data_IF_705435561104
#
_entry.id   IF_705435561104
#
_cell.length_a   1.000
_cell.length_b   1.000
_cell.length_c   1.000
_cell.angle_alpha   90.00
_cell.angle_beta   90.00
_cell.angle_gamma   90.00
#
_symmetry.space_group_name_H-M   'P 1'
#
loop_
_entity.id
_entity.type
_entity.pdbx_description
1 polymer ?
#
# COMPACT_ATOMS: atom_id res chain seq x y z
N UNK A 1 -17.43 13.68 67.33
CA UNK A 1 -16.51 14.16 66.66
C UNK A 1 -16.27 13.93 65.36
N UNK A 2 -16.56 14.31 64.55
CA UNK A 2 -16.22 14.57 63.40
C UNK A 2 -17.36 13.62 62.15
N UNK A 3 -18.47 14.56 62.01
CA UNK A 3 -19.54 14.86 61.27
C UNK A 3 -18.92 15.95 59.63
N UNK A 4 -18.09 16.54 60.34
CA UNK A 4 -17.70 17.91 59.53
C UNK A 4 -16.67 17.53 58.83
N UNK A 5 -15.78 16.87 58.94
CA UNK A 5 -14.67 16.34 57.73
C UNK A 5 -15.50 15.54 56.55
N UNK A 6 -16.69 15.40 56.72
CA UNK A 6 -17.11 14.56 55.03
C UNK A 6 -17.43 15.31 54.17
N UNK A 7 -17.64 16.67 54.63
CA UNK A 7 -18.31 17.52 53.95
C UNK A 7 -17.54 18.70 52.78
N UNK A 8 -16.57 18.67 53.57
CA UNK A 8 -15.44 19.33 52.49
C UNK A 8 -14.84 18.80 51.82
N UNK A 9 -14.70 17.23 51.62
CA UNK A 9 -14.13 16.59 50.62
C UNK A 9 -15.21 15.94 49.42
N UNK A 10 -16.70 16.96 49.59
CA UNK A 10 -17.76 16.40 48.71
C UNK A 10 -18.08 17.98 47.98
N UNK A 11 -17.45 18.62 48.36
CA UNK A 11 -17.49 20.35 47.28
C UNK A 11 -16.13 20.50 46.88
N UNK A 12 -15.41 19.75 46.55
CA UNK A 12 -14.13 19.95 45.77
C UNK A 12 -13.80 18.77 44.64
N UNK A 13 -15.17 18.16 44.30
CA UNK A 13 -15.42 17.63 43.09
C UNK A 13 -16.10 18.36 42.21
N UNK A 14 -16.75 19.42 42.30
CA UNK A 14 -17.59 20.02 41.37
C UNK A 14 -17.60 21.36 40.62
N UNK A 15 -15.66 21.18 40.67
CA UNK A 15 -14.89 22.06 39.72
C UNK A 15 -13.87 21.55 38.78
N UNK A 16 -14.38 20.23 38.31
CA UNK A 16 -14.22 19.90 36.80
C UNK A 16 -14.54 20.87 35.67
N UNK A 17 -13.70 21.83 35.00
CA UNK A 17 -14.33 22.59 33.82
C UNK A 17 -14.79 21.20 33.21
N UNK A 18 -16.01 20.89 32.72
CA UNK A 18 -16.07 19.95 31.72
C UNK A 18 -16.10 20.85 30.45
N UNK A 19 -14.42 20.53 30.02
CA UNK A 19 -14.48 20.68 28.51
C UNK A 19 -15.22 19.67 27.58
N UNK A 20 -16.84 20.36 27.46
CA UNK A 20 -17.46 19.34 26.25
C UNK A 20 -16.29 20.59 25.03
N UNK A 21 -15.63 20.33 24.58
CA UNK A 21 -15.20 19.99 23.19
C UNK A 21 -15.45 19.59 22.31
N UNK A 22 -16.09 19.70 21.31
CA UNK A 22 -17.08 18.91 20.48
C UNK A 22 -16.03 18.00 19.72
N UNK A 23 -16.37 16.62 20.59
CA UNK A 23 -15.87 14.95 20.72
C UNK A 23 -15.96 14.71 19.78
N UNK A 24 -16.97 15.57 18.36
CA UNK A 24 -17.50 14.87 17.15
C UNK A 24 -16.33 15.46 16.28
N UNK A 25 -15.31 16.27 16.12
CA UNK A 25 -15.18 16.43 15.18
C UNK A 25 -13.34 16.36 14.64
N UNK A 26 -13.07 15.41 15.63
CA UNK A 26 -11.32 14.68 15.60
C UNK A 26 -11.72 12.87 15.70
N UNK A 27 -13.05 12.50 14.65
CA UNK A 27 -13.19 11.39 14.94
C UNK A 27 -13.37 11.27 13.44
N UNK A 28 -12.98 11.99 12.55
CA UNK A 28 -13.17 11.84 10.99
C UNK A 28 -11.33 11.50 10.61
N UNK A 29 -11.42 10.58 9.60
CA UNK A 29 -9.96 9.94 8.78
C UNK A 29 -10.45 10.09 7.62
N UNK A 30 -9.41 10.14 7.04
CA UNK A 30 -9.13 10.05 5.59
C UNK A 30 -8.38 9.18 5.07
N UNK A 31 -8.46 8.09 4.24
CA UNK A 31 -7.37 7.52 3.87
C UNK A 31 -7.15 7.37 2.81
N UNK A 32 -6.36 8.03 1.74
CA UNK A 32 -6.23 7.90 0.07
C UNK A 32 -5.36 6.39 0.19
N UNK A 33 -5.38 5.94 -1.07
CA UNK A 33 -4.91 4.77 -1.55
C UNK A 33 -4.63 4.41 -3.13
N UNK A 34 -3.55 3.75 -3.55
CA UNK A 34 -3.76 3.40 -4.56
C UNK A 34 -4.36 2.26 -5.15
N UNK A 35 -4.91 1.92 -6.48
CA UNK A 35 -5.86 0.58 -6.39
C UNK A 35 -4.67 -0.22 -6.75
N UNK A 36 -3.77 -0.98 -5.51
CA UNK A 36 -3.19 -2.01 -5.50
C UNK A 36 -3.47 -3.05 -4.69
N UNK A 37 -3.34 -3.99 -4.72
CA UNK A 37 -3.30 -5.86 -3.75
C UNK A 37 -3.70 -5.34 -2.25
N UNK A 38 -1.87 -4.79 -1.83
CA UNK A 38 -1.53 -4.91 -0.75
C UNK A 38 -2.24 -3.04 -0.10
N UNK A 39 -1.91 -2.48 -0.97
CA UNK A 39 -2.84 -1.09 -0.47
C UNK A 39 -3.56 -1.38 0.13
N UNK A 40 -4.68 -1.87 -0.58
CA UNK A 40 -6.52 -1.78 -0.56
C UNK A 40 -6.23 -2.40 0.40
N UNK A 41 -5.51 -4.16 1.01
CA UNK A 41 -6.01 -4.45 1.63
C UNK A 41 -5.41 -4.21 3.43
N UNK A 42 -4.30 -3.05 3.33
CA UNK A 42 -3.55 -2.67 4.87
C UNK A 42 -4.81 -1.15 4.59
N UNK A 43 -4.72 -0.45 3.84
CA UNK A 43 -6.05 0.76 3.83
C UNK A 43 -7.40 0.03 4.48
N UNK A 44 -7.71 -0.86 3.99
CA UNK A 44 -9.08 -1.45 4.52
C UNK A 44 -9.18 -1.97 6.06
N UNK A 45 -7.88 -2.48 5.99
CA UNK A 45 -7.73 -3.13 7.79
C UNK A 45 -7.89 -1.83 8.33
N UNK A 46 -7.05 -0.91 8.15
CA UNK A 46 -7.15 0.40 8.99
C UNK A 46 -8.61 0.87 9.01
N UNK A 47 -9.14 0.98 8.13
CA UNK A 47 -10.38 1.42 8.26
C UNK A 47 -11.49 1.10 9.01
N UNK A 48 -11.75 -0.48 8.99
CA UNK A 48 -12.20 -1.20 9.93
C UNK A 48 -11.79 -1.38 11.20
N UNK A 49 -10.50 -1.36 11.55
CA UNK A 49 -10.02 -1.01 13.17
C UNK A 49 -10.84 0.29 13.44
N UNK A 50 -10.43 1.41 12.48
CA UNK A 50 -10.81 2.68 13.19
C UNK A 50 -12.49 3.06 13.25
N UNK A 51 -13.74 2.12 12.52
CA UNK A 51 -14.72 2.53 12.62
C UNK A 51 -15.01 1.73 13.71
N UNK A 52 -14.18 0.44 14.00
CA UNK A 52 -14.55 -0.02 15.43
C UNK A 52 -14.63 0.84 16.43
N UNK A 53 -13.69 1.79 16.48
CA UNK A 53 -13.33 3.00 17.70
C UNK A 53 -13.89 3.71 17.50
N UNK A 54 -15.07 3.99 16.79
CA UNK A 54 -16.64 5.00 16.36
C UNK A 54 -15.47 6.37 15.48
N UNK A 55 -14.38 5.95 14.64
CA UNK A 55 -14.05 6.93 13.99
C UNK A 55 -15.32 6.93 12.64
N UNK A 56 -15.20 7.81 12.06
CA UNK A 56 -15.88 7.78 10.46
C UNK A 56 -14.67 8.10 9.79
N UNK A 57 -14.63 6.90 8.69
CA UNK A 57 -13.55 6.55 7.98
C UNK A 57 -13.77 6.81 6.30
N UNK A 58 -12.95 8.19 5.47
CA UNK A 58 -13.19 8.09 4.23
C UNK A 58 -12.48 7.65 3.51
N UNK A 59 -12.42 6.74 2.56
CA UNK A 59 -11.02 6.34 1.65
C UNK A 59 -11.54 7.29 0.22
N UNK A 60 -10.06 7.58 -0.44
CA UNK A 60 -9.72 8.43 -1.32
C UNK A 60 -9.18 7.24 -2.68
N UNK A 61 -9.53 6.83 -2.87
CA UNK A 61 -8.51 5.88 -4.45
C UNK A 61 -8.36 7.55 -5.07
N UNK A 62 -6.83 7.42 -5.41
CA UNK A 62 -6.40 8.12 -6.60
C UNK A 62 -4.64 7.09 -6.77
N UNK A 63 -4.70 8.08 -7.86
CA UNK A 63 -2.87 7.95 -8.29
C UNK A 63 -1.88 8.27 -7.27
N UNK A 64 -0.57 8.15 -7.59
CA UNK A 64 0.32 8.46 -6.47
C UNK A 64 0.58 9.67 -6.24
N UNK A 65 0.83 10.41 -7.38
CA UNK A 65 1.00 12.04 -7.59
C UNK A 65 -0.40 13.06 -6.52
N UNK A 66 -1.71 12.70 -7.01
CA UNK A 66 -2.63 13.13 -6.44
C UNK A 66 -2.79 12.90 -4.43
N UNK A 67 -2.47 11.46 -4.55
CA UNK A 67 -2.09 10.91 -2.85
C UNK A 67 -1.08 11.97 -2.36
N UNK A 68 0.06 12.24 -2.58
CA UNK A 68 1.04 12.82 -2.09
C UNK A 68 1.02 13.87 -1.97
N UNK A 69 0.18 14.85 -3.15
CA UNK A 69 -0.20 16.10 -3.32
C UNK A 69 -1.43 16.65 -2.40
N UNK A 70 -2.13 15.29 -1.99
CA UNK A 70 -3.17 15.57 -1.03
C UNK A 70 -2.98 15.68 0.52
N UNK A 71 -2.19 14.95 0.70
CA UNK A 71 -1.26 14.73 2.14
C UNK A 71 -0.82 15.83 2.22
N UNK A 72 -0.04 16.58 1.36
CA UNK A 72 1.14 17.52 1.75
C UNK A 72 -0.11 18.75 1.87
N UNK A 73 -1.55 18.61 1.22
CA UNK A 73 -2.50 19.98 1.74
C UNK A 73 -3.25 19.56 2.97
N UNK A 74 -2.85 18.26 3.72
CA UNK A 74 -4.19 17.95 4.76
C UNK A 74 -5.16 17.56 4.14
N UNK A 75 -5.38 16.96 2.67
CA UNK A 75 -7.09 17.06 2.16
C UNK A 75 -6.75 15.37 1.82
N UNK A 76 -5.73 14.33 2.76
CA UNK A 76 -5.64 12.86 2.95
C UNK A 76 -5.13 13.02 4.38
N UNK A 77 -5.19 12.08 4.85
CA UNK A 77 -4.81 11.85 6.40
C UNK A 77 -3.39 11.16 6.71
N UNK A 78 -3.56 9.89 5.86
CA UNK A 78 -3.09 8.89 6.31
C UNK A 78 -2.83 7.89 4.11
N UNK A 79 -1.64 7.79 4.28
CA UNK A 79 -1.22 6.80 3.06
C UNK A 79 -0.40 5.99 3.63
N UNK A 80 -0.85 4.13 3.62
CA UNK A 80 -0.27 3.07 3.95
C UNK A 80 0.78 2.70 3.33
N UNK A 81 0.85 3.31 2.28
CA UNK A 81 1.43 2.25 0.81
C UNK A 81 2.72 2.85 0.11
N UNK A 82 3.52 3.53 1.17
CA UNK A 82 4.92 4.12 0.76
C UNK A 82 5.82 3.09 0.63
N UNK A 83 6.68 2.80 -0.33
CA UNK A 83 7.86 1.83 -0.26
C UNK A 83 9.04 2.40 -0.47
N UNK A 84 9.92 2.14 0.58
CA UNK A 84 10.95 3.18 0.91
C UNK A 84 12.37 1.58 1.21
N UNK A 85 13.54 2.40 0.57
CA UNK A 85 14.61 3.73 0.35
C UNK A 85 14.28 4.30 -1.47
N UNK A 86 13.60 3.03 -2.21
CA UNK A 86 13.97 3.62 -3.66
C UNK A 86 12.78 3.64 -4.50
N UNK A 87 11.78 2.92 -4.23
CA UNK A 87 10.19 3.10 -4.95
C UNK A 87 9.95 4.37 -5.44
N UNK A 88 9.13 4.71 -4.19
CA UNK A 88 8.86 6.04 -4.16
C UNK A 88 9.54 7.08 -3.42
N UNK A 89 11.08 7.18 -3.63
CA UNK A 89 12.33 8.17 -3.55
C UNK A 89 11.80 9.26 -3.70
N UNK A 90 11.29 9.26 -5.05
CA UNK A 90 11.17 11.03 -5.61
C UNK A 90 9.86 11.94 -4.72
N UNK A 91 9.00 11.47 -4.50
CA UNK A 91 7.59 11.73 -3.93
C UNK A 91 8.28 11.88 -2.61
N UNK A 92 8.96 11.28 -1.93
CA UNK A 92 9.52 11.75 -0.41
C UNK A 92 10.19 12.96 -0.48
N UNK A 93 11.37 12.86 -1.56
CA UNK A 93 11.81 13.91 -2.09
C UNK A 93 11.36 15.10 -2.08
N UNK A 94 10.04 14.97 -3.10
CA UNK A 94 9.53 16.32 -2.95
C UNK A 94 7.94 16.53 -2.17
N UNK A 95 7.98 16.11 -1.31
CA UNK A 95 7.02 16.51 -0.11
C UNK A 95 6.99 15.89 1.33
N UNK A 96 8.93 15.10 1.45
CA UNK A 96 8.66 14.44 2.74
C UNK A 96 9.03 15.58 3.79
N UNK A 97 9.57 16.95 3.44
CA UNK A 97 9.14 18.10 4.66
C UNK A 97 7.67 18.60 5.16
N UNK A 98 6.85 17.66 4.52
CA UNK A 98 5.43 18.25 4.72
C UNK A 98 4.98 17.19 5.51
N UNK A 99 5.39 15.81 5.20
CA UNK A 99 5.01 14.54 5.21
C UNK A 99 5.58 13.84 7.34
N UNK A 100 5.01 12.95 7.42
CA UNK A 100 5.53 11.70 9.06
C UNK A 100 5.52 10.79 8.32
N UNK A 101 6.55 9.75 8.43
CA UNK A 101 6.67 8.47 8.59
C UNK A 101 6.35 7.80 9.83
N UNK A 102 5.36 7.52 10.44
CA UNK A 102 4.91 7.22 11.37
C UNK A 102 5.16 5.29 11.51
N UNK A 103 4.71 4.37 10.76
CA UNK A 103 4.96 3.14 10.59
C UNK A 103 5.32 2.41 9.97
N UNK A 104 5.92 1.42 10.29
CA UNK A 104 6.87 0.43 8.81
C UNK A 104 5.63 -1.07 9.02
N UNK A 105 4.65 -0.94 8.03
CA UNK A 105 3.80 -1.60 7.78
C UNK A 105 4.20 -3.78 7.53
N UNK A 106 5.25 -3.46 6.99
CA UNK A 106 5.38 -4.98 6.09
C UNK A 106 6.91 -4.29 5.45
N UNK A 107 7.84 -5.27 5.62
CA UNK A 107 9.15 -5.44 5.35
C UNK A 107 9.48 -6.69 4.20
N UNK A 108 10.28 -6.48 3.40
CA UNK A 108 10.69 -7.52 2.23
C UNK A 108 10.05 -7.31 0.91
N UNK A 109 9.93 -6.37 1.21
CA UNK A 109 8.79 -5.60 -0.17
C UNK A 109 9.87 -5.90 -1.61
N UNK A 110 9.18 -6.43 -2.52
CA UNK A 110 10.07 -6.37 -4.05
C UNK A 110 9.38 -5.60 -5.04
N UNK A 111 10.17 -5.30 -6.02
CA UNK A 111 9.37 -5.17 -7.31
C UNK A 111 10.62 -6.03 -8.64
N UNK A 112 9.82 -6.35 -9.93
CA UNK A 112 10.70 -6.56 -10.60
C UNK A 112 9.59 -7.10 -12.00
N UNK A 113 10.52 -7.77 -12.67
CA UNK A 113 9.62 -8.15 -14.31
C UNK A 113 9.20 -9.61 -13.51
N UNK A 114 8.13 -9.92 -14.10
CA UNK A 114 7.03 -11.65 -13.72
C UNK A 114 6.81 -12.16 -15.49
N UNK A 115 7.38 -13.33 -14.67
CA UNK A 115 6.64 -14.13 -15.39
C UNK A 115 6.20 -15.53 -15.55
N UNK A 116 4.55 -15.53 -16.09
CA UNK A 116 4.82 -17.28 -15.34
C UNK A 116 6.05 -19.14 -15.16
N UNK A 117 5.80 -19.29 -14.82
CA UNK A 117 7.08 -20.43 -13.92
C UNK A 117 6.95 -21.53 -15.75
N UNK A 118 6.46 -21.46 -16.32
CA UNK A 118 6.73 -22.25 -17.54
C UNK A 118 7.67 -21.50 -18.86
N UNK A 119 7.08 -20.17 -18.24
CA UNK A 119 8.59 -19.43 -19.40
C UNK A 119 9.78 -19.50 -19.22
N UNK A 120 10.65 -19.90 -20.41
CA UNK A 120 11.73 -20.63 -19.84
C UNK A 120 13.18 -19.89 -19.67
N UNK A 121 13.34 -18.94 -19.66
CA UNK A 121 13.60 -17.78 -19.59
C UNK A 121 14.37 -17.22 -17.76
N UNK A 122 15.25 -17.40 -17.08
CA UNK A 122 15.46 -17.02 -16.30
C UNK A 122 15.75 -15.44 -15.68
N UNK A 123 16.25 -14.61 -16.58
CA UNK A 123 16.69 -13.22 -16.21
C UNK A 123 16.36 -12.33 -17.09
N UNK A 124 16.61 -10.87 -16.54
CA UNK A 124 16.51 -9.87 -18.08
C UNK A 124 16.74 -9.82 -18.96
N UNK A 125 17.92 -10.34 -18.54
CA UNK A 125 19.45 -10.12 -19.91
C UNK A 125 18.38 -11.11 -20.94
N UNK A 126 18.04 -12.09 -20.89
CA UNK A 126 17.47 -13.27 -22.03
C UNK A 126 16.29 -12.56 -22.24
N UNK A 127 15.65 -11.39 -22.22
CA UNK A 127 14.19 -11.11 -22.95
C UNK A 127 14.77 -10.86 -24.26
N UNK A 128 14.97 -10.20 -24.58
CA UNK A 128 16.07 -10.04 -26.31
C UNK A 128 15.59 -10.98 -26.79
N UNK A 129 16.63 -12.18 -26.76
CA UNK A 129 16.26 -13.21 -27.16
C UNK A 129 14.95 -14.00 -27.45
N UNK A 130 13.89 -13.45 -26.79
CA UNK A 130 12.57 -13.93 -26.80
C UNK A 130 11.56 -12.79 -27.00
N UNK A 131 11.96 -12.04 -27.97
CA UNK A 131 11.15 -10.48 -28.01
C UNK A 131 9.96 -10.78 -28.37
N UNK A 132 10.19 -12.20 -29.69
CA UNK A 132 8.87 -12.24 -30.09
C UNK A 132 7.97 -13.10 -29.89
N UNK A 133 8.02 -14.08 -29.02
CA UNK A 133 7.32 -14.29 -27.86
C UNK A 133 6.36 -14.07 -26.78
N UNK A 134 6.84 -12.71 -26.35
CA UNK A 134 6.37 -11.61 -25.35
C UNK A 134 5.65 -10.06 -26.19
N UNK A 135 5.47 -10.68 -27.87
CA UNK A 135 5.08 -9.43 -28.46
C UNK A 135 6.12 -8.28 -28.66
N UNK A 136 7.02 -8.19 -28.25
CA UNK A 136 7.57 -7.26 -27.80
C UNK A 136 7.57 -5.86 -26.76
N UNK A 137 6.63 -6.33 -25.78
CA UNK A 137 5.69 -5.87 -24.40
C UNK A 137 6.20 -6.12 -23.78
N UNK A 138 6.17 -4.89 -22.60
CA UNK A 138 6.22 -5.58 -21.17
C UNK A 138 4.85 -4.68 -20.26
N UNK A 139 4.00 -5.71 -20.01
CA UNK A 139 3.00 -4.89 -19.29
C UNK A 139 2.75 -4.24 -18.27
N UNK A 140 2.48 -3.02 -18.14
CA UNK A 140 2.99 -2.66 -16.73
C UNK A 140 1.82 -2.23 -16.13
N UNK A 141 1.77 -0.88 -15.31
CA UNK A 141 0.55 -0.34 -14.49
C UNK A 141 0.60 1.13 -14.96
N UNK A 142 -0.27 2.01 -13.73
CA UNK A 142 -0.51 3.43 -13.39
C UNK A 142 1.20 3.81 -13.98
N UNK A 143 0.95 5.05 -14.67
CA UNK A 143 2.22 5.49 -15.47
C UNK A 143 3.11 6.51 -14.61
N UNK A 144 2.39 6.78 -13.00
CA UNK A 144 3.18 7.71 -11.79
C UNK A 144 3.42 6.62 -11.11
N UNK A 145 3.50 4.92 -11.03
CA UNK A 145 4.06 4.20 -9.96
C UNK A 145 5.46 3.94 -10.60
N UNK A 146 6.03 3.98 -8.89
CA UNK A 146 7.39 4.24 -8.72
C UNK A 146 8.11 2.70 -9.95
N UNK A 147 7.47 1.41 -9.62
CA UNK A 147 7.93 0.24 -10.75
C UNK A 147 7.75 0.51 -11.86
N UNK A 148 7.07 1.33 -12.55
CA UNK A 148 6.94 2.07 -13.99
C UNK A 148 8.54 2.62 -14.30
N UNK A 149 8.47 3.92 -13.65
CA UNK A 149 9.95 4.82 -13.81
C UNK A 149 11.06 3.47 -13.84
N UNK A 150 11.45 2.41 -12.86
CA UNK A 150 11.93 1.66 -12.80
C UNK A 150 12.35 1.00 -13.71
N UNK A 151 11.16 0.04 -14.29
CA UNK A 151 11.58 -0.94 -15.34
C UNK A 151 11.46 0.13 -16.98
N UNK A 152 11.31 1.35 -16.82
CA UNK A 152 11.70 2.27 -17.93
C UNK A 152 13.38 2.49 -18.20
N UNK A 153 13.80 2.42 -16.86
CA UNK A 153 15.38 2.59 -16.41
C UNK A 153 15.94 1.28 -16.69
N UNK A 154 15.11 0.42 -16.43
CA UNK A 154 15.44 -1.13 -17.00
C UNK A 154 15.59 -1.34 -18.61
N UNK A 155 14.49 -1.00 -19.26
CA UNK A 155 14.68 -1.40 -20.77
C UNK A 155 15.83 -0.04 -21.11
N UNK A 156 16.25 0.91 -20.39
CA UNK A 156 17.65 1.70 -21.30
C UNK A 156 18.85 0.79 -20.92
N UNK A 157 19.39 0.13 -19.12
CA UNK A 157 20.42 -0.24 -18.96
C UNK A 157 20.69 -1.97 -19.58
N UNK A 158 20.10 -2.40 -20.21
CA UNK A 158 19.81 -3.72 -20.53
C UNK A 158 19.76 -3.79 -21.67
N UNK A 159 19.06 -2.99 -22.31
CA UNK A 159 19.41 -2.03 -23.71
C UNK A 159 18.15 -3.53 -24.35
N UNK A 160 16.77 -2.95 -23.55
CA UNK A 160 15.80 -3.91 -23.99
C UNK A 160 15.14 -3.03 -25.42
N UNK A 161 14.72 -3.90 -26.17
CA UNK A 161 13.78 -3.69 -27.02
C UNK A 161 12.20 -3.99 -27.15
N UNK A 162 12.33 -3.70 -26.20
CA UNK A 162 10.84 -3.56 -25.73
C UNK A 162 9.67 -2.24 -25.38
N UNK A 163 8.34 -2.12 -25.38
CA UNK A 163 7.26 -1.25 -25.00
C UNK A 163 6.65 -1.54 -23.55
N UNK A 164 6.93 -0.59 -22.91
CA UNK A 164 6.08 -1.16 -21.75
C UNK A 164 5.29 0.01 -21.79
N UNK A 165 3.63 -0.95 -21.44
CA UNK A 165 2.57 -0.63 -22.24
C UNK A 165 1.96 -0.03 -20.57
N UNK A 166 1.69 1.41 -20.52
CA UNK A 166 0.93 1.51 -18.95
C UNK A 166 -0.89 0.88 -19.78
N UNK A 167 -0.79 0.19 -18.16
CA UNK A 167 -2.31 -0.01 -17.71
C UNK A 167 -2.63 0.11 -16.39
N UNK A 168 -3.34 -0.21 -15.95
CA UNK A 168 -4.03 -0.43 -14.45
C UNK A 168 -3.24 -1.72 -13.90
N UNK A 169 -3.09 -1.71 -12.67
CA UNK A 169 -3.09 -2.77 -11.57
C UNK A 169 -4.11 -3.92 -12.04
N UNK A 170 -5.35 -3.93 -11.90
CA UNK A 170 -6.15 -4.98 -12.31
C UNK A 170 -6.40 -5.24 -13.75
N UNK A 171 -6.33 -4.41 -15.08
CA UNK A 171 -5.96 -4.51 -15.80
C UNK A 171 -4.63 -5.52 -16.50
N UNK A 172 -3.72 -5.68 -15.83
CA UNK A 172 -2.34 -6.21 -15.77
C UNK A 172 -2.09 -7.49 -15.29
N UNK A 173 -3.00 -7.65 -14.09
CA UNK A 173 -3.42 -8.63 -13.84
C UNK A 173 -4.57 -9.82 -15.12
N UNK A 174 -5.19 -9.31 -15.27
CA UNK A 174 -6.39 -9.49 -16.34
C UNK A 174 -5.39 -10.04 -17.72
N UNK A 175 -4.37 -9.38 -18.13
CA UNK A 175 -3.76 -9.98 -19.02
C UNK A 175 -2.71 -10.89 -18.66
N UNK A 176 -2.35 -11.19 -17.67
CA UNK A 176 -1.75 -12.29 -16.98
C UNK A 176 -2.56 -13.84 -16.64
N UNK A 177 -3.74 -13.38 -16.62
CA UNK A 177 -4.73 -14.47 -16.32
C UNK A 177 -5.10 -15.11 -17.71
N UNK A 178 -5.07 -14.30 -18.54
CA UNK A 178 -5.37 -14.74 -20.15
C UNK A 178 -4.36 -15.22 -20.95
N UNK A 179 -2.98 -15.10 -20.56
CA UNK A 179 -1.82 -15.57 -20.91
C UNK A 179 -1.54 -16.77 -20.86
N UNK A 180 -1.68 -16.49 -19.32
CA UNK A 180 -1.81 -18.57 -18.53
C UNK A 180 -2.66 -19.22 -18.77
N UNK A 181 -3.99 -18.82 -18.82
CA UNK A 181 -5.09 -19.66 -19.68
C UNK A 181 -4.58 -20.10 -21.13
N UNK A 182 -4.16 -19.49 -22.03
CA UNK A 182 -3.53 -20.06 -23.54
C UNK A 182 -1.77 -20.47 -23.29
N UNK A 183 -1.54 -20.80 -22.27
CA UNK A 183 0.05 -21.27 -22.27
C UNK A 183 0.85 -20.26 -23.09
N UNK A 184 0.16 -18.69 -23.16
CA UNK A 184 1.30 -17.76 -24.15
C UNK A 184 2.17 -17.23 -22.82
N UNK A 185 3.37 -16.69 -23.58
CA UNK A 185 4.52 -15.81 -23.21
C UNK A 185 4.19 -14.43 -22.61
N UNK A 186 4.11 -13.98 -21.14
CA UNK A 186 3.87 -12.81 -21.34
C UNK A 186 4.99 -12.14 -19.96
N UNK A 187 5.47 -11.02 -20.12
CA UNK A 187 6.01 -10.38 -19.16
C UNK A 187 5.06 -8.99 -18.75
N UNK A 188 5.53 -9.33 -17.52
CA UNK A 188 4.01 -8.26 -16.67
C UNK A 188 5.41 -7.72 -15.50
N UNK A 189 4.92 -5.86 -15.29
CA UNK A 189 5.53 -5.60 -13.52
C UNK A 189 4.81 -6.24 -12.40
N UNK A 190 5.92 -6.48 -11.57
CA UNK A 190 4.95 -7.46 -10.57
C UNK A 190 5.94 -7.27 -9.18
N UNK A 191 5.25 -6.81 -7.88
CA UNK A 191 5.98 -6.94 -7.21
C UNK A 191 5.25 -7.80 -5.98
N UNK A 192 5.96 -8.05 -4.60
CA UNK A 192 5.65 -8.98 -3.84
C UNK A 192 5.43 -7.96 -2.01
N UNK A 193 4.48 -8.06 -1.49
CA UNK A 193 3.49 -8.82 -1.44
C UNK A 193 2.14 -8.15 -2.49
N UNK A 194 1.56 -9.73 -3.30
CA UNK A 194 0.58 -9.57 -4.13
C UNK A 194 0.07 -11.26 -4.39
N UNK A 195 -1.52 -10.72 -4.06
CA UNK A 195 -2.18 -12.13 -4.40
C UNK A 195 -1.67 -13.12 -5.48
N UNK A 196 -1.15 -12.52 -6.46
CA UNK A 196 -1.05 -13.70 -7.76
C UNK A 196 0.26 -14.18 -7.77
N UNK A 197 0.55 -14.24 -6.61
CA UNK A 197 2.00 -14.98 -6.23
C UNK A 197 1.39 -16.46 -5.67
N UNK A 198 0.25 -16.08 -4.89
CA UNK A 198 -0.55 -17.25 -4.55
C UNK A 198 -1.61 -18.10 -5.08
N UNK A 199 -1.83 -17.33 -6.47
CA UNK A 199 -2.59 -18.11 -7.23
C UNK A 199 -2.19 -18.81 -8.32
N UNK A 200 -1.11 -18.14 -8.98
CA UNK A 200 -0.53 -18.67 -10.02
C UNK A 200 1.02 -19.06 -9.53
N UNK A 201 1.30 -19.77 -10.47
CA UNK A 201 3.30 -19.94 -10.64
C UNK A 201 3.47 -19.55 -11.51
N UNK A 202 4.15 -17.99 -10.78
CA UNK A 202 5.23 -17.23 -11.28
C UNK A 202 6.49 -16.99 -10.77
N UNK A 203 7.76 -16.59 -11.59
CA UNK A 203 8.75 -15.77 -10.77
C UNK A 203 8.81 -14.75 -11.53
N UNK A 204 9.59 -13.70 -10.49
CA UNK A 204 10.56 -12.75 -10.94
C UNK A 204 11.60 -13.29 -11.41
N UNK A 205 11.84 -12.09 -12.71
CA UNK A 205 13.06 -12.14 -13.10
C UNK A 205 14.44 -12.12 -12.62
N UNK A 206 15.63 -12.58 -12.67
CA UNK A 206 16.92 -12.49 -12.41
C UNK A 206 17.43 -10.87 -12.60
N UNK A 207 17.63 -10.13 -11.74
CA UNK A 207 18.19 -8.34 -11.81
C UNK A 207 19.56 -8.41 -11.92
N UNK A 208 20.87 -8.92 -12.73
CA UNK A 208 21.76 -8.53 -12.35
C UNK A 208 22.29 -7.61 -12.17
N UNK A 209 22.15 -6.19 -12.55
CA UNK A 209 22.47 -5.21 -12.80
C UNK A 209 21.61 -4.34 -11.28
N UNK A 210 21.15 -5.28 -10.91
CA UNK A 210 19.75 -4.76 -9.56
C UNK A 210 19.33 -3.34 -9.64
N UNK A 211 18.72 -3.13 -10.89
CA UNK A 211 18.17 -1.56 -11.18
C UNK A 211 17.02 -1.72 -10.65
N UNK A 212 16.22 -3.14 -10.17
CA UNK A 212 14.85 -2.90 -9.39
C UNK A 212 15.30 -2.78 -8.13
N UNK A 213 16.61 -2.88 -7.84
CA UNK A 213 17.12 -2.61 -6.21
C UNK A 213 17.02 -3.93 -4.75
N UNK A 214 16.84 -4.06 -4.33
CA UNK A 214 16.88 -4.58 -2.91
C UNK A 214 15.77 -4.50 -2.01
N UNK A 215 15.37 -6.01 -1.31
CA UNK A 215 13.84 -5.67 -0.46
C UNK A 215 13.79 -4.60 -0.10
N UNK A 216 12.16 -4.10 0.05
CA UNK A 216 12.45 -2.44 0.85
C UNK A 216 11.31 -2.64 1.61
N UNK A 217 10.89 -1.82 2.64
CA UNK A 217 10.04 -1.53 3.77
C UNK A 217 8.66 -0.87 2.96
N UNK A 218 7.27 -1.37 3.33
CA UNK A 218 6.41 -0.21 3.17
C UNK A 218 5.95 0.39 4.28
N UNK A 219 5.55 1.86 4.23
CA UNK A 219 5.95 2.03 5.48
C UNK A 219 4.25 3.15 5.37
N UNK A 220 3.43 3.56 6.42
CA UNK A 220 2.69 4.85 6.90
C UNK A 220 3.42 6.06 6.54
N UNK A 221 2.43 6.66 5.91
CA UNK A 221 2.78 8.32 5.94
C UNK A 221 1.66 8.98 6.18
N UNK A 222 1.78 9.79 7.28
CA UNK A 222 0.83 11.08 7.22
C UNK A 222 1.21 12.52 6.89
N UNK A 223 0.55 13.32 7.05
CA UNK A 223 0.75 14.98 6.81
C UNK A 223 1.71 15.10 8.63
N UNK A 224 2.36 15.97 8.20
CA UNK A 224 3.34 16.92 9.33
C UNK A 224 2.28 17.27 10.38
N UNK A 225 2.55 17.01 11.42
CA UNK A 225 2.06 17.05 12.97
C UNK A 225 0.38 16.86 13.01
N UNK A 226 0.25 15.62 12.27
CA UNK A 226 -0.63 14.45 12.27
C UNK A 226 -0.86 13.85 13.80
N UNK A 227 0.68 13.36 14.23
CA UNK A 227 0.44 12.78 15.44
C UNK A 227 0.27 13.57 16.94
N UNK A 228 0.57 14.75 16.76
CA UNK A 228 -0.12 15.69 17.67
C UNK A 228 -1.77 15.49 17.83
N UNK A 229 -2.68 15.84 16.48
CA UNK A 229 -3.80 16.41 16.37
C UNK A 229 -4.31 14.93 16.40
N UNK A 230 -4.07 13.96 16.30
CA UNK A 230 -4.92 12.49 16.00
C UNK A 230 -3.80 11.19 16.98
N UNK A 231 -3.49 11.74 17.93
CA UNK A 231 -2.31 10.89 19.21
C UNK A 231 -2.81 9.42 19.03
N UNK A 232 -4.44 9.05 19.26
CA UNK A 232 -4.83 7.57 19.02
C UNK A 232 -4.90 6.91 17.99
N UNK A 233 -4.84 7.71 16.74
CA UNK A 233 -4.86 7.23 15.46
C UNK A 233 -3.56 6.89 15.20
N UNK A 234 -2.09 7.79 15.62
CA UNK A 234 -0.98 7.95 15.04
C UNK A 234 -0.51 6.38 15.65
N UNK A 235 -0.79 6.41 17.20
CA UNK A 235 -0.12 5.41 17.78
C UNK A 235 -0.67 3.86 17.50
N UNK A 236 -2.31 4.01 16.59
CA UNK A 236 -2.39 2.43 16.40
C UNK A 236 -1.87 2.45 14.97
N UNK A 237 -1.64 3.25 14.07
CA UNK A 237 -1.01 3.44 12.56
C UNK A 237 0.74 3.01 13.10
N UNK A 238 1.18 3.17 13.83
CA UNK A 238 2.89 2.67 14.29
C UNK A 238 2.45 1.15 14.48
N UNK A 239 1.63 0.90 15.39
CA UNK A 239 1.56 -0.90 15.76
C UNK A 239 0.89 -1.73 14.88
N UNK A 240 0.26 -1.46 13.25
CA UNK A 240 0.06 -1.96 12.35
C UNK A 240 0.94 -2.57 11.62
N UNK A 241 1.58 -3.95 11.64
CA UNK A 241 2.23 -4.68 11.20
C UNK A 241 2.03 -5.92 10.85
N UNK A 242 2.17 -6.13 9.67
CA UNK A 242 2.05 -7.40 8.84
C UNK A 242 2.93 -8.08 8.33
N UNK A 243 2.88 -9.49 8.67
CA UNK A 243 3.84 -10.36 8.29
C UNK A 243 3.07 -11.18 6.73
N UNK A 244 4.20 -11.91 6.08
CA UNK A 244 3.90 -12.66 4.85
C UNK A 244 2.31 -13.46 4.93
N UNK A 245 2.08 -13.91 5.68
CA UNK A 245 0.94 -14.94 6.15
C UNK A 245 -0.02 -14.40 6.36
N UNK A 246 -0.04 -13.10 7.49
CA UNK A 246 -1.08 -11.91 7.55
C UNK A 246 -1.58 -11.48 6.38
N UNK A 247 -0.78 -10.67 5.31
CA UNK A 247 -1.10 -9.79 4.20
C UNK A 247 -1.55 -10.43 2.92
N UNK A 248 -1.04 -11.95 2.49
CA UNK A 248 -0.93 -12.86 1.36
C UNK A 248 -2.79 -13.28 1.87
N UNK A 249 -2.92 -13.84 3.10
CA UNK A 249 -4.38 -14.30 3.64
C UNK A 249 -5.12 -13.22 3.36
N UNK A 250 -5.02 -11.68 4.05
CA UNK A 250 -5.70 -10.85 3.86
C UNK A 250 -6.34 -10.45 2.52
N UNK A 251 -4.85 -10.26 1.65
CA UNK A 251 -5.28 -9.94 0.08
C UNK A 251 -6.62 -10.69 -0.75
N UNK A 252 -6.07 -12.10 -0.27
CA UNK A 252 -6.92 -13.10 -1.22
C UNK A 252 -8.14 -13.55 -0.50
N UNK A 253 -8.20 -13.13 0.54
CA UNK A 253 -9.85 -12.86 0.90
C UNK A 253 -10.40 -11.79 0.29
N UNK A 254 -10.06 -10.61 0.36
CA UNK A 254 -10.14 -9.37 -0.56
C UNK A 254 -10.92 -10.18 -2.04
N UNK A 255 -9.57 -10.46 -2.52
CA UNK A 255 -9.53 -11.14 -3.92
C UNK A 255 -10.83 -12.04 -3.94
N UNK A 256 -10.91 -12.66 -3.37
CA UNK A 256 -11.73 -14.20 -3.49
C UNK A 256 -13.76 -13.54 -3.30
N UNK A 257 -13.51 -12.07 -2.61
CA UNK A 257 -14.76 -11.53 -2.12
C UNK A 257 -15.96 -11.36 -3.16
N UNK A 258 -17.06 -11.86 -3.29
CA UNK A 258 -18.41 -10.66 -3.96
C UNK A 258 -18.92 -9.90 -3.28
N UNK A 259 -18.77 -9.36 -2.40
CA UNK A 259 -18.95 -8.26 -1.72
C UNK A 259 -17.87 -7.42 -1.38
N UNK A 260 -18.08 -6.14 -0.69
CA UNK A 260 -16.99 -4.87 -0.23
C UNK A 260 -15.58 -5.61 0.57
N UNK A 261 -14.88 -4.67 -0.16
CA UNK A 261 -13.43 -4.94 0.96
C UNK A 261 -13.75 -5.12 2.41
N UNK A 262 -14.44 -4.61 2.68
CA UNK A 262 -14.70 -3.99 4.12
C UNK A 262 -15.57 -4.84 5.18
N UNK A 263 -16.41 -5.88 3.96
CA UNK A 263 -17.19 -7.11 4.67
C UNK A 263 -15.85 -8.08 4.88
N UNK A 264 -14.69 -7.98 3.55
CA UNK A 264 -13.83 -9.49 3.23
C UNK A 264 -12.91 -9.35 4.42
N UNK A 265 -12.31 -7.67 4.91
CA UNK A 265 -11.74 -7.75 6.09
C UNK A 265 -11.87 -8.20 7.57
N UNK A 266 -13.58 -7.93 7.46
CA UNK A 266 -14.19 -8.13 8.93
C UNK A 266 -14.49 -9.65 9.16
N UNK A 267 -14.51 -10.12 8.00
CA UNK A 267 -14.20 -11.56 7.92
C UNK A 267 -13.21 -12.17 8.43
N UNK A 268 -12.05 -11.98 8.02
CA UNK A 268 -10.43 -12.08 7.55
C UNK A 268 -10.25 -11.91 9.46
N UNK A 269 -10.42 -10.47 9.98
CA UNK A 269 -10.51 -10.22 11.48
C UNK A 269 -11.27 -10.91 12.36
N UNK A 270 -12.09 -12.19 11.75
CA UNK A 270 -12.66 -12.96 13.13
C UNK A 270 -11.96 -14.16 12.90
#
# INVERSE_FOLDING_TARGET
MNRLKIIAVLLLAALLPTACGNLNDNKKISIAYANWSEGIAMSYLVKVILEEHGYDVRMLNADLAPIFASLSRKKADVFMDVWLPVTMHDYMEQYGDKLEVIGNVYDNARIGLVVPEYVTIQSIEELNGHKDKFSGQIIGIDAGAGIMKTTEKALNEYGLDYKLMTASAPAMTTSLDKAIQKKEWIVVTGWTPHWMFGRYKLKILDDSKQIYGKAESIHTVVWKDFSEKYPFVAELLRNIRLDDQQISSLMATIEKTQKTETYAVRQWMK
#
